data_IF_965422698262
#
_entry.id   IF_965422698262
#
_cell.length_a   1.000
_cell.length_b   1.000
_cell.length_c   1.000
_cell.angle_alpha   90.00
_cell.angle_beta   90.00
_cell.angle_gamma   90.00
#
_symmetry.space_group_name_H-M   'P 1'
#
loop_
_entity.id
_entity.type
_entity.pdbx_description
1 polymer ?
#
# COMPACT_ATOMS: atom_id res chain seq x y z
N UNK A 1 24.57 -13.46 -2.17
CA UNK A 1 25.87 -13.01 -2.71
C UNK A 1 25.80 -11.51 -3.53
N UNK A 2 25.33 -11.60 -4.94
CA UNK A 2 25.05 -10.43 -5.48
C UNK A 2 24.47 -9.35 -4.89
N UNK A 3 23.26 -9.67 -4.26
CA UNK A 3 22.08 -9.11 -3.63
C UNK A 3 23.03 -8.25 -2.12
N UNK A 4 23.91 -9.02 -1.88
CA UNK A 4 24.79 -7.70 -0.84
C UNK A 4 26.09 -7.43 -1.36
N UNK A 5 26.47 -8.05 -2.35
CA UNK A 5 28.04 -7.15 -2.69
C UNK A 5 26.75 -6.05 -3.31
N UNK A 6 25.91 -5.92 -4.06
CA UNK A 6 25.56 -4.62 -4.92
C UNK A 6 24.68 -3.73 -3.22
N UNK A 7 24.23 -4.21 -2.01
CA UNK A 7 24.11 -3.62 -1.03
C UNK A 7 25.31 -3.03 -0.30
N UNK A 8 26.49 -3.44 -0.35
CA UNK A 8 27.67 -2.58 0.36
C UNK A 8 28.97 -1.92 -0.33
N UNK A 9 28.74 -2.71 -1.99
CA UNK A 9 29.21 -1.62 -2.99
C UNK A 9 29.71 -0.50 -3.20
N UNK A 10 30.10 0.35 -2.79
CA UNK A 10 30.10 1.96 -3.65
C UNK A 10 30.23 1.94 -4.98
N UNK A 11 29.18 2.98 -5.08
CA UNK A 11 29.44 3.02 -6.69
C UNK A 11 30.58 3.91 -7.24
N UNK A 12 30.82 3.70 -8.80
CA UNK A 12 32.15 3.94 -9.09
C UNK A 12 31.91 5.19 -9.20
N UNK A 13 32.51 6.13 -8.86
CA UNK A 13 32.76 7.95 -8.77
C UNK A 13 31.93 8.45 -7.50
N UNK A 14 31.77 7.89 -6.93
CA UNK A 14 30.95 7.93 -5.52
C UNK A 14 31.78 7.47 -4.08
N UNK A 15 32.30 8.06 -2.74
CA UNK A 15 32.30 7.57 -1.57
C UNK A 15 30.95 7.42 -0.90
N UNK A 16 31.49 6.10 0.05
CA UNK A 16 30.37 6.10 1.01
C UNK A 16 28.83 6.20 1.11
N UNK A 17 28.78 5.95 -0.57
CA UNK A 17 27.15 5.59 -1.41
C UNK A 17 27.20 4.08 -2.06
N UNK A 18 26.45 2.93 -1.48
CA UNK A 18 26.10 1.70 -2.51
C UNK A 18 25.49 1.76 -3.53
N UNK A 19 25.48 0.72 -4.56
CA UNK A 19 24.53 0.89 -5.19
C UNK A 19 23.17 0.71 -4.82
N UNK A 20 22.57 0.39 -3.67
CA UNK A 20 21.29 0.63 -3.08
C UNK A 20 21.17 1.94 -2.31
N UNK A 21 22.08 2.65 -2.49
CA UNK A 21 22.33 3.81 -1.49
C UNK A 21 22.09 3.74 0.24
N UNK A 22 22.84 2.97 0.25
CA UNK A 22 23.20 2.33 1.97
C UNK A 22 22.11 1.70 2.43
N UNK A 23 21.46 0.53 1.94
CA UNK A 23 20.43 0.17 2.23
C UNK A 23 20.99 -1.79 1.67
N UNK A 24 20.96 -2.04 2.81
CA UNK A 24 20.26 -2.37 4.21
C UNK A 24 20.83 -1.09 5.52
N UNK A 25 20.59 -0.70 6.59
CA UNK A 25 21.05 -0.49 7.93
C UNK A 25 22.33 -1.46 8.53
N UNK A 26 23.37 -1.46 8.19
CA UNK A 26 24.02 -2.06 8.71
C UNK A 26 25.91 -1.42 9.28
N UNK A 27 26.23 -0.90 10.16
CA UNK A 27 26.87 -0.15 10.64
C UNK A 27 28.93 -1.01 10.63
N UNK A 28 28.50 -2.21 10.20
CA UNK A 28 30.00 -3.13 9.96
C UNK A 28 30.18 -2.92 8.51
N UNK A 29 29.41 -2.22 7.49
CA UNK A 29 30.00 -2.07 6.42
C UNK A 29 29.70 -0.34 5.69
N UNK A 30 29.54 -0.02 6.63
CA UNK A 30 29.37 1.39 7.02
C UNK A 30 27.70 2.02 6.24
N UNK A 31 27.08 1.19 5.59
CA UNK A 31 26.04 1.38 5.77
C UNK A 31 24.79 2.40 6.59
N UNK A 32 24.98 3.92 6.32
CA UNK A 32 24.28 4.26 7.10
C UNK A 32 23.32 5.32 6.41
N UNK A 33 22.34 6.35 7.16
CA UNK A 33 21.93 7.21 6.18
C UNK A 33 22.85 8.47 5.34
N UNK A 34 22.20 8.22 4.22
CA UNK A 34 23.10 9.04 3.61
C UNK A 34 22.69 10.78 3.58
N UNK A 35 23.60 11.66 3.68
CA UNK A 35 23.08 13.27 3.06
C UNK A 35 22.17 13.79 2.23
N UNK A 36 22.15 12.91 1.02
CA UNK A 36 20.90 13.00 0.00
C UNK A 36 19.77 12.51 0.45
N UNK A 37 19.72 11.22 1.12
CA UNK A 37 18.35 10.79 1.94
C UNK A 37 17.99 11.93 2.67
N UNK A 38 18.50 12.46 3.63
CA UNK A 38 18.18 13.49 4.76
C UNK A 38 17.36 14.75 3.87
N UNK A 39 17.91 15.21 3.15
CA UNK A 39 17.81 16.22 2.44
C UNK A 39 16.35 16.09 1.81
N UNK A 40 16.79 14.90 0.81
CA UNK A 40 15.12 14.94 0.21
C UNK A 40 13.92 14.01 1.30
N UNK A 41 14.18 13.85 2.21
CA UNK A 41 13.07 13.54 2.97
C UNK A 41 12.58 15.15 3.69
N UNK A 42 13.41 15.96 3.84
CA UNK A 42 13.02 17.59 4.67
C UNK A 42 12.20 17.88 3.54
N UNK A 43 12.61 18.24 1.77
CA UNK A 43 12.42 18.66 1.01
C UNK A 43 10.83 18.28 0.40
N UNK A 44 10.35 17.06 0.60
CA UNK A 44 9.69 16.30 0.34
C UNK A 44 8.28 16.68 1.20
N UNK A 45 8.68 17.47 2.57
CA UNK A 45 7.79 16.93 3.50
C UNK A 45 7.58 18.93 3.25
N UNK A 46 8.14 19.30 3.18
CA UNK A 46 8.36 21.20 2.33
C UNK A 46 7.23 21.13 1.58
N UNK A 47 7.44 20.28 0.28
CA UNK A 47 6.81 20.39 -1.13
C UNK A 47 5.22 19.79 -0.71
N UNK A 48 4.81 18.97 0.18
CA UNK A 48 3.70 18.32 0.38
C UNK A 48 3.00 19.13 0.96
N UNK A 49 3.54 20.05 2.25
CA UNK A 49 2.37 21.25 2.77
C UNK A 49 2.25 22.33 2.34
N UNK A 50 3.55 22.86 0.93
CA UNK A 50 3.54 24.06 0.00
C UNK A 50 2.22 23.49 -0.93
N UNK A 51 1.93 22.45 -1.36
CA UNK A 51 1.28 21.27 -2.11
C UNK A 51 -0.21 21.65 -1.23
N UNK A 52 -0.48 21.17 -0.66
CA UNK A 52 -1.74 21.54 0.75
C UNK A 52 -1.92 22.83 0.60
N UNK A 53 -1.09 23.77 0.99
CA UNK A 53 -1.39 25.17 1.12
C UNK A 53 -2.16 25.60 0.04
N UNK A 54 -1.10 25.68 -1.44
CA UNK A 54 -1.75 25.98 -2.59
C UNK A 54 -3.05 24.99 -2.95
N UNK A 55 -3.24 23.86 -2.58
CA UNK A 55 -4.23 23.40 -2.87
C UNK A 55 -5.53 23.98 -2.34
N UNK A 56 -5.58 24.65 -1.28
CA UNK A 56 -6.28 24.95 -0.02
C UNK A 56 -6.62 26.53 -0.62
N UNK A 57 -5.41 27.16 -0.92
CA UNK A 57 -5.34 28.86 -1.55
C UNK A 57 -6.44 28.76 -2.77
N UNK A 58 -6.10 27.57 -3.86
CA UNK A 58 -6.72 27.77 -4.93
C UNK A 58 -8.18 27.76 -5.04
N UNK A 59 -8.78 26.47 -4.13
CA UNK A 59 -9.78 25.60 -3.89
C UNK A 59 -10.72 26.82 -2.78
N UNK A 60 -10.15 27.62 -2.30
CA UNK A 60 -10.65 28.28 -1.69
C UNK A 60 -11.28 29.62 -1.72
N UNK A 61 -10.27 30.23 -2.90
CA UNK A 61 -10.65 31.14 -3.46
C UNK A 61 -11.78 31.31 -4.49
N UNK A 62 -12.27 30.36 -5.33
CA UNK A 62 -13.39 29.82 -5.66
C UNK A 62 -15.03 30.22 -4.83
N UNK A 63 -15.83 30.51 -5.55
CA UNK A 63 -16.87 30.61 -4.76
C UNK A 63 -17.43 29.44 -4.88
N UNK A 64 -17.68 28.55 -3.97
CA UNK A 64 -18.89 27.15 -4.15
C UNK A 64 -20.19 27.37 -4.90
N UNK A 65 -20.16 26.71 -5.50
CA UNK A 65 -21.66 26.82 -5.96
C UNK A 65 -22.45 26.26 -5.10
N UNK A 66 -24.10 26.53 -4.95
CA UNK A 66 -25.14 27.06 -3.95
C UNK A 66 -25.22 25.34 -3.63
N UNK A 67 -25.26 24.84 -2.24
CA UNK A 67 -25.72 23.57 -2.29
C UNK A 67 -27.26 23.19 -2.81
N UNK A 68 -26.93 21.90 -3.77
CA UNK A 68 -27.59 21.69 -4.80
C UNK A 68 -28.75 21.27 -3.62
N UNK A 69 -30.65 21.59 -4.21
CA UNK A 69 -31.24 21.43 -2.75
C UNK A 69 -31.69 19.77 -3.04
N UNK A 70 -31.49 19.04 -2.08
CA UNK A 70 -31.66 17.69 -1.76
C UNK A 70 -33.12 17.40 -2.46
N UNK A 71 -32.80 16.43 -3.14
CA UNK A 71 -33.72 15.84 -4.17
C UNK A 71 -35.34 15.50 -3.18
N UNK A 72 -36.92 15.68 -3.82
CA UNK A 72 -37.65 15.39 -2.63
C UNK A 72 -37.80 13.96 -2.26
N UNK A 73 -37.12 13.00 -3.66
CA UNK A 73 -37.39 11.32 -3.10
C UNK A 73 -36.60 11.37 -3.79
N UNK A 74 -35.38 9.69 -3.51
CA UNK A 74 -34.83 8.75 -4.32
C UNK A 74 -34.96 8.78 -5.93
N UNK A 75 -34.15 9.14 -6.98
CA UNK A 75 -34.60 9.04 -8.28
C UNK A 75 -34.05 7.75 -8.61
N UNK A 76 -34.23 6.55 -7.84
CA UNK A 76 -33.53 5.32 -8.43
C UNK A 76 -34.99 4.62 -7.71
N UNK A 77 -35.82 4.36 -6.60
CA UNK A 77 -36.91 3.89 -6.12
C UNK A 77 -37.57 3.51 -7.46
N UNK A 78 -38.26 4.12 -8.41
CA UNK A 78 -38.85 3.61 -9.28
C UNK A 78 -37.75 3.01 -10.63
N UNK A 79 -36.21 2.76 -10.78
CA UNK A 79 -35.24 2.09 -11.81
C UNK A 79 -35.77 0.61 -11.87
N UNK A 80 -36.43 0.45 -12.85
CA UNK A 80 -36.98 -1.28 -13.27
C UNK A 80 -35.08 -1.92 -13.45
N UNK A 81 -34.42 -2.60 -12.25
CA UNK A 81 -33.06 -2.90 -12.84
C UNK A 81 -33.75 -3.57 -14.19
N UNK A 82 -32.41 -3.41 -15.29
CA UNK A 82 -32.52 -4.46 -16.20
C UNK A 82 -32.01 -5.94 -16.22
N UNK A 83 -31.93 -6.83 -16.99
CA UNK A 83 -31.21 -8.11 -16.74
C UNK A 83 -29.57 -8.02 -16.50
N UNK A 84 -28.67 -7.13 -16.77
CA UNK A 84 -27.40 -7.01 -16.83
C UNK A 84 -27.41 -6.84 -15.42
N UNK A 85 -27.74 -5.41 -15.31
CA UNK A 85 -27.77 -4.81 -13.78
C UNK A 85 -28.33 -6.12 -12.76
N UNK A 86 -29.05 -6.89 -12.81
CA UNK A 86 -29.53 -7.93 -11.96
C UNK A 86 -28.07 -9.56 -11.96
N UNK A 87 -27.89 -9.64 -13.27
CA UNK A 87 -26.64 -10.34 -13.28
C UNK A 87 -25.10 -10.02 -12.73
N UNK A 88 -24.70 -8.74 -12.55
CA UNK A 88 -23.56 -8.20 -11.82
C UNK A 88 -23.66 -8.76 -10.50
N UNK A 89 -25.04 -9.34 -9.83
CA UNK A 89 -25.20 -10.45 -8.07
C UNK A 89 -24.37 -11.24 -8.11
N UNK A 90 -23.69 -12.01 -9.13
CA UNK A 90 -22.97 -12.74 -9.09
C UNK A 90 -21.21 -12.75 -8.54
N UNK A 91 -21.35 -11.23 -9.42
CA UNK A 91 -19.55 -10.50 -8.97
C UNK A 91 -19.67 -10.41 -7.56
N UNK A 92 -21.13 -10.11 -6.67
CA UNK A 92 -20.68 -9.53 -5.81
C UNK A 92 -20.10 -11.00 -4.59
N UNK A 93 -21.33 -12.16 -4.96
CA UNK A 93 -20.93 -13.11 -4.38
C UNK A 93 -19.25 -13.51 -4.59
N UNK A 94 -18.97 -13.50 -5.91
CA UNK A 94 -17.67 -13.88 -6.59
C UNK A 94 -16.39 -13.09 -4.84
N UNK A 95 -16.70 -11.57 -5.14
CA UNK A 95 -16.21 -10.80 -4.88
C UNK A 95 -16.27 -11.56 -2.77
N UNK A 96 -17.24 -11.43 -2.57
CA UNK A 96 -17.32 -11.60 -0.96
C UNK A 96 -16.55 -13.25 -0.79
N UNK A 97 -16.76 -14.43 -1.51
CA UNK A 97 -16.31 -15.40 -1.54
C UNK A 97 -14.51 -15.09 -1.16
N UNK A 98 -13.90 -14.99 -2.75
CA UNK A 98 -12.79 -14.03 -2.43
C UNK A 98 -12.06 -13.29 -1.15
N UNK A 99 -13.32 -12.33 -0.83
CA UNK A 99 -12.45 -11.56 0.63
C UNK A 99 -12.43 -12.76 1.68
N UNK A 100 -13.28 -13.39 1.61
CA UNK A 100 -13.30 -14.34 2.58
C UNK A 100 -11.67 -15.61 2.56
N UNK A 101 -11.63 -15.83 1.39
CA UNK A 101 -10.28 -16.65 1.38
C UNK A 101 -9.38 -15.64 1.51
N UNK A 102 -8.85 -14.38 1.21
CA UNK A 102 -7.97 -13.95 1.69
C UNK A 102 -8.10 -13.49 3.13
N UNK A 103 -8.89 -13.38 3.95
CA UNK A 103 -8.93 -13.00 5.27
C UNK A 103 -8.21 -14.45 5.51
N UNK A 104 -9.02 -15.55 5.70
CA UNK A 104 -8.43 -17.59 5.72
C UNK A 104 -7.41 -16.92 5.73
N UNK A 105 -6.46 -16.98 4.41
CA UNK A 105 -4.86 -16.94 4.57
C UNK A 105 -4.58 -16.33 4.78
N UNK A 106 -4.94 -14.77 4.91
CA UNK A 106 -4.07 -13.51 6.24
C UNK A 106 -3.93 -14.50 7.61
N UNK A 107 -4.91 -15.12 7.97
CA UNK A 107 -5.07 -15.93 9.42
C UNK A 107 -3.55 -16.74 9.57
N UNK A 108 -4.12 -17.53 8.19
CA UNK A 108 -3.37 -18.58 7.81
C UNK A 108 -1.37 -18.21 8.32
N UNK A 109 -1.30 -17.04 7.19
CA UNK A 109 0.17 -16.50 7.30
C UNK A 109 0.81 -16.13 8.44
N UNK A 110 -0.64 -15.16 9.23
CA UNK A 110 -0.06 -14.60 10.95
C UNK A 110 0.00 -15.55 11.47
N UNK A 111 -0.52 -16.73 11.93
CA UNK A 111 -0.49 -17.72 12.48
C UNK A 111 1.10 -18.66 12.34
N UNK A 112 1.52 -19.03 10.95
CA UNK A 112 3.05 -19.53 10.91
C UNK A 112 3.97 -18.25 11.45
N UNK A 113 3.79 -17.08 11.95
CA UNK A 113 4.69 -16.22 12.81
C UNK A 113 4.99 -16.64 13.98
N UNK A 114 3.99 -17.32 14.22
CA UNK A 114 3.86 -17.98 15.90
C UNK A 114 4.19 -19.38 16.01
N UNK A 115 3.62 -19.98 15.54
CA UNK A 115 3.87 -21.26 15.52
C UNK A 115 4.78 -22.23 14.36
N UNK A 116 5.34 -21.50 13.38
CA UNK A 116 6.42 -22.05 12.48
C UNK A 116 5.24 -22.64 11.64
N UNK A 117 5.67 -23.75 11.25
CA UNK A 117 5.30 -24.60 9.89
C UNK A 117 3.93 -25.49 10.25
N UNK A 118 3.46 -25.51 11.45
CA UNK A 118 2.12 -25.90 11.33
C UNK A 118 1.21 -25.05 12.15
N UNK A 119 -0.54 -25.78 11.74
CA UNK A 119 -1.34 -24.77 12.12
C UNK A 119 -2.23 -25.39 13.21
N UNK A 120 -1.95 -24.75 15.09
CA UNK A 120 -3.14 -25.58 15.67
C UNK A 120 -2.35 -27.28 15.33
N UNK A 121 -1.15 -27.73 15.25
CA UNK A 121 -0.51 -28.55 15.41
C UNK A 121 -0.74 -29.82 14.34
N UNK A 122 -1.53 -29.25 13.33
CA UNK A 122 -1.81 -29.81 12.09
C UNK A 122 -0.98 -28.68 10.73
N UNK A 123 -0.10 -30.37 9.98
CA UNK A 123 1.18 -29.84 8.95
C UNK A 123 0.20 -29.45 7.84
N UNK A 124 -0.35 -27.86 7.76
CA UNK A 124 -0.83 -27.49 6.93
C UNK A 124 0.56 -27.10 5.92
N UNK A 125 1.57 -26.62 6.48
CA UNK A 125 2.79 -25.71 5.44
C UNK A 125 3.07 -27.22 4.54
N UNK A 126 2.65 -28.19 4.18
CA UNK A 126 3.14 -28.98 3.51
C UNK A 126 1.95 -28.93 2.29
N UNK A 127 1.16 -28.14 2.12
CA UNK A 127 -0.14 -27.94 1.42
C UNK A 127 -0.13 -26.80 1.09
N UNK A 128 0.02 -25.91 2.09
CA UNK A 128 -0.53 -24.05 1.76
C UNK A 128 0.44 -23.71 3.10
N UNK A 129 2.26 -23.47 2.17
CA UNK A 129 3.41 -23.10 3.21
C UNK A 129 3.18 -21.46 3.02
N UNK A 130 4.67 -21.05 4.05
CA UNK A 130 4.36 -19.18 3.75
C UNK A 130 5.24 -18.98 2.65
N UNK A 131 5.69 -20.09 1.25
CA UNK A 131 6.50 -19.52 0.68
C UNK A 131 6.69 -20.47 -0.28
#
# INVERSE_FOLDING_TARGET
FWTSWAAAADRPGETDISYTSNWPHEPLVGNTMTGGAAVWSMVSIVMLLGGIAAMLWLHGSSKHEEESAPLPADPFLNVVATPSMKATRKYFFAVIGLMLVQIGMGAITAHYAVEGESFFGIPLAQVLPYV
#
